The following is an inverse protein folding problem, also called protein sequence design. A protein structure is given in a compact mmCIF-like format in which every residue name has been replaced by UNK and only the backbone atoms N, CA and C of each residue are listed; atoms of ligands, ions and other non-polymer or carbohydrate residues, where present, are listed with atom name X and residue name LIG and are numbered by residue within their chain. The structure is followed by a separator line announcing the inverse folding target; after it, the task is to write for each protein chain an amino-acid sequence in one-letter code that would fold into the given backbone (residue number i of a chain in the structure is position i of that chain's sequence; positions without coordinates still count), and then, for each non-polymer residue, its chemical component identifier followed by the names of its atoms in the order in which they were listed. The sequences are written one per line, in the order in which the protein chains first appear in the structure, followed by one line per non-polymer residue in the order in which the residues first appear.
data_IF_255097820708
#
_entry.id   IF_255097820708
#
_cell.length_a   1.000
_cell.length_b   1.000
_cell.length_c   1.000
_cell.angle_alpha   90.00
_cell.angle_beta   90.00
_cell.angle_gamma   90.00
#
_symmetry.space_group_name_H-M   'P 1'
#
loop_
_entity.id
_entity.type
_entity.pdbx_description
1 polymer ?
#
# COMPACT_ATOMS: atom_id res chain seq x y z
N UNK A 1 -11.63 10.93 -0.78
CA UNK A 1 -11.80 10.83 0.61
C UNK A 1 -12.44 12.35 0.83
N UNK A 2 -11.47 13.66 1.33
CA UNK A 2 -12.04 14.30 1.64
C UNK A 2 -12.84 15.10 0.60
N UNK A 3 -13.02 15.00 -0.25
CA UNK A 3 -13.86 15.87 -1.32
C UNK A 3 -15.19 15.23 -0.94
N UNK A 4 -15.12 13.35 -0.88
CA UNK A 4 -16.23 13.39 -0.61
C UNK A 4 -16.95 13.06 0.76
N UNK A 5 -16.19 14.17 1.44
CA UNK A 5 -16.44 13.96 3.19
C UNK A 5 -17.78 14.00 3.66
N UNK A 6 -18.62 15.43 3.06
CA UNK A 6 -20.48 15.16 3.14
C UNK A 6 -20.99 13.53 2.75
N UNK A 7 -20.89 13.87 1.72
CA UNK A 7 -21.40 12.16 1.09
C UNK A 7 -21.26 10.88 2.15
N UNK A 8 -20.09 10.81 2.98
CA UNK A 8 -19.47 9.87 4.05
C UNK A 8 -20.47 10.41 5.35
N UNK A 9 -20.34 11.27 5.78
CA UNK A 9 -20.92 11.86 6.56
C UNK A 9 -22.27 11.80 6.60
N UNK A 10 -23.49 11.68 5.71
CA UNK A 10 -24.60 11.00 5.48
C UNK A 10 -24.52 9.75 5.79
N UNK A 11 -23.73 8.82 5.62
CA UNK A 11 -23.55 7.53 5.46
C UNK A 11 -22.93 6.96 7.26
N UNK A 12 -23.15 8.04 7.63
CA UNK A 12 -22.23 7.66 8.79
C UNK A 12 -20.30 7.43 9.29
N UNK A 13 -20.13 7.81 7.80
CA UNK A 13 -18.77 7.62 8.02
C UNK A 13 -17.90 9.08 8.19
N UNK A 14 -16.87 9.08 8.99
CA UNK A 14 -16.27 10.12 9.27
C UNK A 14 -14.93 9.76 8.62
N UNK A 15 -13.72 10.38 8.63
CA UNK A 15 -12.83 10.81 7.78
C UNK A 15 -11.50 11.67 8.16
N UNK A 16 -10.50 10.92 8.69
CA UNK A 16 -9.27 11.94 9.12
C UNK A 16 -8.43 11.44 7.91
N UNK A 17 -7.81 12.71 7.68
CA UNK A 17 -6.72 12.48 6.45
C UNK A 17 -5.49 12.68 7.33
N UNK A 18 -4.35 13.46 6.06
CA UNK A 18 -2.80 13.72 6.50
C UNK A 18 -3.11 15.27 6.89
N UNK A 19 -4.14 15.85 6.64
CA UNK A 19 -4.65 17.19 6.96
C UNK A 19 -4.98 16.99 8.51
N UNK A 20 -5.27 16.45 8.59
CA UNK A 20 -5.89 16.56 9.97
C UNK A 20 -4.90 15.79 11.11
N UNK A 21 -4.48 14.80 10.57
CA UNK A 21 -3.27 13.55 11.62
C UNK A 21 -2.45 14.72 11.83
N UNK A 22 -1.59 15.54 10.58
CA UNK A 22 -0.31 15.91 10.68
C UNK A 22 -0.24 17.32 10.95
N UNK A 23 -1.39 17.79 10.08
CA UNK A 23 -1.72 19.45 9.83
C UNK A 23 -2.47 19.96 11.15
N UNK A 24 -3.13 19.29 11.72
CA UNK A 24 -4.02 19.84 13.41
C UNK A 24 -3.41 19.08 13.97
N UNK A 25 -2.16 18.19 14.13
CA UNK A 25 -1.15 17.80 15.26
C UNK A 25 -1.94 16.94 15.92
N UNK A 26 -2.80 16.09 15.63
CA UNK A 26 -4.05 15.17 16.48
C UNK A 26 -2.38 13.85 16.60
N UNK A 27 -1.64 14.09 15.47
CA UNK A 27 -0.64 12.61 15.74
C UNK A 27 0.18 13.52 16.36
N UNK A 28 0.67 13.98 17.13
CA UNK A 28 1.93 14.40 17.24
C UNK A 28 1.93 13.97 19.16
N UNK A 29 3.31 13.45 18.69
CA UNK A 29 3.90 12.89 20.46
C UNK A 29 3.25 11.31 20.40
N UNK A 30 2.75 10.82 19.41
CA UNK A 30 2.30 9.21 19.02
C UNK A 30 3.99 8.88 19.22
N UNK A 31 4.65 9.19 17.80
CA UNK A 31 5.54 8.69 17.68
C UNK A 31 7.11 9.27 18.07
N UNK A 32 7.73 8.90 18.61
CA UNK A 32 9.39 9.59 18.94
C UNK A 32 9.75 10.51 17.88
N UNK A 33 9.88 11.64 18.34
CA UNK A 33 10.72 12.19 17.38
C UNK A 33 11.55 12.82 17.44
N UNK A 34 12.62 13.19 16.44
CA UNK A 34 13.98 13.29 16.62
C UNK A 34 14.56 14.46 17.25
N UNK A 35 13.72 15.39 17.89
CA UNK A 35 14.22 16.10 19.08
C UNK A 35 14.21 15.60 20.61
N UNK A 36 14.99 16.17 21.35
CA UNK A 36 14.46 15.51 22.63
C UNK A 36 13.37 15.35 23.31
N UNK A 37 12.84 14.98 23.98
CA UNK A 37 11.23 15.08 24.67
C UNK A 37 11.29 16.29 25.49
N UNK A 38 11.24 17.35 25.62
CA UNK A 38 11.29 18.47 26.14
C UNK A 38 9.72 18.67 26.85
N UNK A 39 9.24 18.28 26.44
CA UNK A 39 7.38 18.36 26.57
C UNK A 39 7.19 17.41 27.87
N UNK A 40 6.58 17.76 28.83
CA UNK A 40 5.92 16.78 29.71
C UNK A 40 4.88 15.87 29.29
N UNK A 41 4.79 14.54 29.15
CA UNK A 41 3.50 13.79 28.94
C UNK A 41 2.80 13.73 27.59
N UNK A 42 3.91 13.95 26.40
CA UNK A 42 3.24 14.02 25.03
C UNK A 42 2.67 13.12 24.99
N UNK A 43 2.44 11.49 24.81
CA UNK A 43 1.85 10.42 24.90
C UNK A 43 0.71 10.54 25.42
N UNK A 44 0.62 10.76 26.64
CA UNK A 44 -0.53 11.44 27.26
C UNK A 44 -1.46 12.38 26.87
N UNK A 45 -0.88 13.65 26.36
CA UNK A 45 -1.53 14.77 25.37
C UNK A 45 -2.06 13.87 24.32
N UNK A 46 -1.28 13.19 23.77
CA UNK A 46 -1.74 12.73 22.09
C UNK A 46 -2.81 11.92 22.14
N UNK A 47 -2.85 11.07 23.44
CA UNK A 47 -4.06 10.17 23.81
C UNK A 47 -5.11 10.66 24.47
N UNK A 48 -5.09 11.77 24.98
CA UNK A 48 -6.08 12.66 25.34
C UNK A 48 -6.73 13.62 23.90
N UNK A 49 -5.85 13.95 23.28
CA UNK A 49 -6.34 14.52 21.91
C UNK A 49 -7.00 13.40 20.91
N UNK A 50 -6.66 12.51 20.66
CA UNK A 50 -7.52 11.49 20.28
C UNK A 50 -9.01 11.24 20.75
N UNK A 51 -8.89 11.03 21.99
CA UNK A 51 -9.83 10.88 22.74
C UNK A 51 -10.95 11.84 22.57
N UNK A 52 -10.84 13.04 23.00
CA UNK A 52 -11.72 14.47 22.89
C UNK A 52 -11.89 14.33 20.99
N UNK A 53 -11.01 14.30 20.36
CA UNK A 53 -11.32 13.63 18.73
C UNK A 53 -12.44 12.72 18.40
N UNK A 54 -12.41 11.75 19.18
CA UNK A 54 -13.29 10.55 18.39
C UNK A 54 -14.75 10.46 19.00
N UNK A 55 -14.45 11.15 20.69
CA UNK A 55 -15.85 11.87 21.46
C UNK A 55 -16.71 12.53 19.90
N UNK A 56 -16.41 13.87 20.12
CA UNK A 56 -16.63 14.71 19.29
C UNK A 56 -17.30 14.10 17.64
N UNK A 57 -16.52 13.07 17.55
CA UNK A 57 -16.94 12.52 16.30
C UNK A 57 -18.00 11.78 16.55
N UNK A 58 -18.48 10.83 17.81
CA UNK A 58 -19.20 10.35 17.47
C UNK A 58 -20.85 11.25 18.29
N UNK A 59 -20.62 12.12 18.83
CA UNK A 59 -21.65 13.23 19.43
C UNK A 59 -21.73 14.01 18.12
N UNK A 60 -21.20 14.33 16.82
CA UNK A 60 -21.89 14.72 15.61
C UNK A 60 -22.15 13.58 15.10
N UNK A 61 -22.71 12.31 14.93
CA UNK A 61 -23.42 11.26 14.95
C UNK A 61 -22.78 10.09 13.68
N UNK A 62 -20.81 10.44 13.86
CA UNK A 62 -20.28 9.29 13.15
C UNK A 62 -20.06 7.34 14.06
N UNK A 63 -20.90 7.46 12.87
CA UNK A 63 -20.49 5.27 13.19
C UNK A 63 -19.53 4.78 12.68
N UNK A 64 -18.89 5.35 11.85
CA UNK A 64 -17.24 4.81 11.55
C UNK A 64 -16.37 5.24 11.47
N UNK A 65 -15.33 5.50 11.91
CA UNK A 65 -14.36 6.72 11.32
C UNK A 65 -13.08 6.08 10.89
N UNK A 66 -12.47 6.58 9.57
CA UNK A 66 -11.89 5.95 8.33
C UNK A 66 -10.68 7.30 9.09
N UNK A 67 -9.56 6.27 9.20
CA UNK A 67 -8.15 7.34 9.34
C UNK A 67 -7.27 6.44 8.73
N UNK A 68 -6.66 7.23 7.55
CA UNK A 68 -5.96 7.16 6.56
C UNK A 68 -4.90 8.13 6.21
N UNK A 69 -3.38 7.40 6.67
CA UNK A 69 -2.26 8.10 6.55
C UNK A 69 -1.13 6.75 6.56
N UNK A 70 -0.27 7.82 5.72
CA UNK A 70 0.49 6.72 4.84
C UNK A 70 1.84 6.83 5.86
N UNK A 71 2.34 7.65 6.11
CA UNK A 71 3.44 7.53 7.29
C UNK A 71 3.23 6.99 8.91
N UNK A 72 1.71 6.28 8.82
CA UNK A 72 1.49 5.34 9.71
C UNK A 72 2.69 4.42 10.32
N UNK A 73 2.94 3.57 8.90
CA UNK A 73 3.82 2.43 8.89
C UNK A 73 5.21 2.93 9.06
N UNK A 74 5.84 4.28 8.87
CA UNK A 74 7.26 4.42 8.31
C UNK A 74 7.18 5.46 7.24
N UNK A 75 8.13 6.40 7.14
CA UNK A 75 8.34 6.51 5.85
C UNK A 75 9.27 5.96 4.71
N UNK A 76 8.84 5.80 3.61
CA UNK A 76 9.50 5.64 2.51
C UNK A 76 11.07 5.56 2.32
N UNK A 77 11.67 7.04 2.93
CA UNK A 77 12.89 7.71 3.30
C UNK A 77 13.80 5.72 3.98
N UNK A 78 13.14 6.41 5.05
CA UNK A 78 13.60 5.32 5.96
C UNK A 78 13.79 3.83 5.16
N UNK A 79 12.79 3.36 4.48
CA UNK A 79 12.90 2.08 3.63
C UNK A 79 14.44 1.91 3.21
N UNK A 80 14.11 3.02 2.17
CA UNK A 80 15.56 3.20 1.05
C UNK A 80 16.66 3.38 1.79
N UNK A 81 17.27 4.01 3.14
CA UNK A 81 18.22 4.75 3.70
C UNK A 81 18.58 3.38 4.43
N UNK A 82 17.38 2.15 4.92
CA UNK A 82 17.93 1.20 5.86
C UNK A 82 18.10 -0.22 4.96
N UNK A 83 17.15 0.10 3.21
CA UNK A 83 17.23 -1.32 2.81
C UNK A 83 16.35 -1.84 3.15
N UNK A 84 15.04 -1.75 3.83
CA UNK A 84 14.70 -2.78 4.44
C UNK A 84 12.74 -2.41 4.30
N UNK A 85 12.07 -3.70 4.78
CA UNK A 85 10.91 -2.89 4.10
C UNK A 85 10.11 -2.78 5.52
N UNK A 86 9.72 -1.32 5.75
CA UNK A 86 9.13 -1.28 7.12
C UNK A 86 9.77 -1.88 8.26
N UNK A 87 10.52 -1.99 8.71
CA UNK A 87 11.54 -2.82 10.13
C UNK A 87 10.93 -2.34 11.21
N UNK A 88 10.78 -1.38 11.16
CA UNK A 88 9.91 -0.76 12.85
C UNK A 88 8.04 -0.43 13.01
N UNK A 89 7.83 -1.07 11.55
CA UNK A 89 6.13 -1.36 11.27
C UNK A 89 5.61 -1.85 12.58
N UNK A 90 5.73 -3.08 13.73
CA UNK A 90 5.51 -3.25 14.84
C UNK A 90 5.21 -2.35 15.91
N UNK A 91 6.51 -1.80 16.25
CA UNK A 91 6.62 -0.52 17.39
C UNK A 91 5.61 0.42 17.13
N UNK A 92 5.78 1.13 16.07
CA UNK A 92 5.03 2.08 15.34
C UNK A 92 3.43 1.72 15.48
N UNK A 93 3.14 0.34 14.98
CA UNK A 93 1.31 0.01 15.58
C UNK A 93 0.87 -0.22 16.70
N UNK A 94 1.94 -0.56 17.50
CA UNK A 94 1.68 -0.58 18.78
C UNK A 94 1.26 0.96 19.80
N UNK A 95 2.26 1.50 19.09
CA UNK A 95 2.08 2.66 19.71
C UNK A 95 0.67 3.56 19.02
N UNK A 96 0.68 3.59 18.08
CA UNK A 96 -0.89 3.75 17.36
C UNK A 96 -2.12 2.96 18.15
N UNK A 97 -2.03 1.73 18.61
CA UNK A 97 -2.89 1.11 19.43
C UNK A 97 -2.56 1.69 20.54
N UNK A 98 -1.81 1.83 21.14
CA UNK A 98 -2.05 2.73 22.58
C UNK A 98 -2.67 4.06 22.63
N UNK A 99 -2.45 4.65 21.24
CA UNK A 99 -2.71 5.46 21.77
C UNK A 99 -4.40 6.07 21.29
N UNK A 100 -4.55 4.70 20.38
CA UNK A 100 -6.50 4.74 19.86
C UNK A 100 -6.90 4.29 21.60
N UNK A 101 -6.30 3.43 22.49
CA UNK A 101 -7.21 3.04 23.53
C UNK A 101 -7.72 2.20 23.55
N UNK A 102 -7.46 1.15 22.42
CA UNK A 102 -8.27 0.06 22.37
C UNK A 102 -9.47 0.21 20.93
N UNK A 103 -9.85 1.40 20.93
CA UNK A 103 -10.85 2.09 19.51
C UNK A 103 -10.49 1.46 18.30
N UNK A 104 -9.36 1.00 17.97
CA UNK A 104 -8.94 0.40 16.61
C UNK A 104 -9.57 -1.50 16.18
N UNK A 105 -10.65 -1.53 15.29
CA UNK A 105 -10.92 -2.45 15.31
C UNK A 105 -10.72 -3.33 13.91
N UNK A 106 -10.22 -2.29 12.88
CA UNK A 106 -9.78 -2.82 11.70
C UNK A 106 -8.69 -1.59 11.63
N UNK A 107 -7.76 -2.61 10.73
CA UNK A 107 -6.50 -2.09 9.93
C UNK A 107 -6.36 -2.50 8.39
N UNK A 108 -6.17 -1.35 7.72
CA UNK A 108 -6.22 -1.52 5.99
C UNK A 108 -4.78 -1.28 5.98
N UNK A 109 -4.12 -2.41 5.63
CA UNK A 109 -2.70 -2.00 5.00
C UNK A 109 -2.82 -2.44 3.24
N UNK A 110 -2.08 -1.13 2.48
CA UNK A 110 -2.20 -1.44 1.09
C UNK A 110 -0.79 -2.16 0.59
N UNK A 111 -0.50 -3.28 -0.45
CA UNK A 111 0.42 -3.58 -0.03
C UNK A 111 0.60 -3.68 -2.29
N UNK A 112 1.82 -3.81 -2.57
CA UNK A 112 2.23 -3.90 -4.04
C UNK A 112 3.48 -4.63 -4.17
N UNK A 113 3.26 -5.38 -5.75
CA UNK A 113 4.79 -6.31 -6.47
C UNK A 113 6.05 -5.52 -5.65
N UNK A 114 7.00 -6.12 -4.70
CA UNK A 114 7.94 -5.27 -4.64
C UNK A 114 8.70 -4.50 -5.32
N UNK A 115 9.33 -5.03 -6.94
CA UNK A 115 10.03 -4.32 -7.77
C UNK A 115 8.83 -3.00 -8.05
N UNK A 116 7.17 -2.83 -8.04
CA UNK A 116 6.68 -2.24 -8.09
C UNK A 116 6.87 -1.02 -6.67
N UNK A 117 7.10 -1.13 -5.65
CA UNK A 117 7.10 -0.30 -4.19
C UNK A 117 8.52 0.31 -4.56
N UNK A 118 9.96 -0.67 -4.79
CA UNK A 118 11.22 0.01 -4.60
C UNK A 118 11.40 1.04 -5.58
N UNK A 119 10.80 0.50 -7.24
CA UNK A 119 10.80 1.45 -7.86
C UNK A 119 10.20 2.65 -7.71
N UNK A 120 8.76 2.78 -7.41
CA UNK A 120 8.40 3.99 -7.03
C UNK A 120 9.01 4.81 -5.95
N UNK A 121 9.09 4.25 -4.86
CA UNK A 121 10.28 4.84 -3.83
C UNK A 121 11.67 5.25 -3.92
N UNK A 122 12.07 4.61 -4.96
CA UNK A 122 13.56 5.25 -5.97
C UNK A 122 13.41 6.58 -6.56
N UNK A 123 12.15 6.35 -7.30
CA UNK A 123 11.45 7.69 -8.33
C UNK A 123 11.17 8.83 -7.50
N UNK A 124 10.47 8.51 -6.30
CA UNK A 124 10.09 9.61 -5.39
C UNK A 124 11.36 10.11 -4.64
N UNK A 125 12.38 9.38 -4.14
CA UNK A 125 13.84 9.93 -3.69
C UNK A 125 14.22 10.76 -4.75
N UNK A 126 14.75 10.06 -5.47
CA UNK A 126 15.63 10.80 -6.93
C UNK A 126 14.90 12.15 -7.01
N UNK A 127 13.84 12.00 -7.56
CA UNK A 127 12.69 13.57 -7.46
C UNK A 127 12.46 14.64 -6.88
N UNK A 128 13.11 14.08 -5.42
CA UNK A 128 13.14 15.34 -4.72
C UNK A 128 15.07 15.24 -4.49
N UNK A 129 16.15 15.19 -5.18
CA UNK A 129 17.02 15.27 -5.32
C UNK A 129 17.99 14.53 -4.37
N UNK A 130 17.40 13.16 -4.25
CA UNK A 130 18.46 12.60 -3.63
C UNK A 130 19.28 11.44 -4.88
N UNK A 131 20.30 11.11 -4.06
CA UNK A 131 21.32 10.35 -5.43
C UNK A 131 21.00 9.13 -6.25
N UNK A 132 21.12 9.27 -7.47
CA UNK A 132 20.77 8.09 -7.93
C UNK A 132 20.96 6.91 -7.45
N UNK A 133 20.20 5.66 -7.90
CA UNK A 133 21.05 3.89 -7.10
C UNK A 133 22.33 3.54 -7.50
N UNK A 134 22.64 2.88 -7.24
CA UNK A 134 24.03 2.54 -7.61
C UNK A 134 23.49 1.23 -7.56
N UNK A 135 24.41 0.05 -8.58
CA UNK A 135 24.30 -1.38 -8.78
C UNK A 135 24.25 -2.17 -7.09
N UNK A 136 25.04 -1.96 -6.14
CA UNK A 136 25.00 -2.42 -4.90
C UNK A 136 24.12 -1.74 -3.97
N UNK A 137 23.52 -0.71 -4.44
CA UNK A 137 21.89 -0.27 -3.70
C UNK A 137 21.16 -1.22 -3.84
N UNK A 138 20.69 -1.12 -5.40
CA UNK A 138 19.75 -1.76 -6.20
C UNK A 138 20.02 -3.46 -6.20
N UNK A 139 20.88 -4.29 -5.59
CA UNK A 139 20.93 -5.89 -5.45
C UNK A 139 21.05 -6.02 -4.53
N UNK A 140 21.06 -5.07 -2.92
CA UNK A 140 20.79 -4.94 -1.89
C UNK A 140 19.29 -5.14 -1.94
N UNK A 141 18.45 -4.21 -2.19
CA UNK A 141 17.06 -4.08 -2.02
C UNK A 141 16.38 -5.16 -2.75
N UNK A 142 17.23 -6.09 -3.71
CA UNK A 142 16.46 -7.10 -4.62
C UNK A 142 16.75 -8.16 -3.56
N UNK A 143 17.99 -8.25 -2.80
CA UNK A 143 17.94 -9.99 -2.07
C UNK A 143 17.59 -9.34 -1.00
N UNK A 144 16.69 -8.40 -0.13
CA UNK A 144 16.34 -8.36 0.89
C UNK A 144 15.57 -9.38 0.74
N UNK A 145 15.66 -10.17 2.48
CA UNK A 145 15.29 -10.79 2.62
C UNK A 145 13.05 -10.81 3.38
N UNK A 146 13.24 -9.45 3.36
CA UNK A 146 12.16 -8.76 4.55
C UNK A 146 10.83 -8.79 3.20
N UNK A 147 9.89 -9.10 3.47
CA UNK A 147 8.44 -9.36 2.65
C UNK A 147 7.08 -8.84 3.04
N UNK A 148 6.06 -8.63 2.30
CA UNK A 148 5.13 -8.28 3.08
C UNK A 148 4.29 -9.12 4.01
N UNK A 149 4.51 -10.15 4.50
CA UNK A 149 4.43 -11.24 5.46
C UNK A 149 4.88 -11.00 6.36
N UNK A 150 5.97 -10.43 6.66
CA UNK A 150 7.06 -9.89 7.87
C UNK A 150 6.53 -8.68 7.97
N UNK A 151 5.73 -7.67 7.38
CA UNK A 151 5.40 -6.36 7.78
C UNK A 151 3.96 -6.93 8.27
N UNK A 152 3.37 -7.64 7.69
CA UNK A 152 1.93 -8.12 8.30
C UNK A 152 2.04 -8.67 9.58
N UNK A 153 2.78 -9.55 10.12
CA UNK A 153 3.17 -10.45 10.77
C UNK A 153 3.49 -9.22 11.80
N UNK A 154 3.79 -7.90 12.10
CA UNK A 154 4.71 -7.09 12.65
C UNK A 154 3.29 -6.60 13.31
N UNK A 155 2.01 -5.96 12.51
CA UNK A 155 1.38 -5.21 12.68
C UNK A 155 0.42 -6.41 13.19
N UNK A 156 0.33 -7.34 12.64
CA UNK A 156 -0.72 -8.47 13.71
C UNK A 156 -0.05 -9.29 15.15
N UNK A 157 1.20 -8.87 15.14
CA UNK A 157 1.72 -9.25 16.20
C UNK A 157 1.42 -7.88 17.31
N UNK A 158 1.65 -6.56 17.09
CA UNK A 158 1.10 -5.24 17.49
C UNK A 158 0.01 -4.74 17.78
N UNK A 159 -1.09 -5.27 16.90
CA UNK A 159 -2.77 -5.18 17.45
C UNK A 159 -3.38 -6.03 17.32
N UNK A 160 -3.18 -7.04 18.45
CA UNK A 160 -3.73 -8.28 18.42
C UNK A 160 -5.54 -7.83 18.62
N UNK A 161 -6.31 -9.02 18.06
CA UNK A 161 -7.60 -8.70 18.28
C UNK A 161 -8.26 -7.47 16.73
N UNK A 162 -7.15 -6.79 16.23
CA UNK A 162 -7.82 -6.69 15.33
C UNK A 162 -7.49 -6.47 13.75
N UNK A 163 -8.87 -6.51 13.14
CA UNK A 163 -8.70 -7.10 11.74
C UNK A 163 -7.96 -6.55 10.91
N UNK A 164 -6.78 -7.01 10.02
CA UNK A 164 -6.07 -6.86 9.22
C UNK A 164 -6.25 -6.89 8.11
N UNK A 165 -7.18 -6.30 7.01
CA UNK A 165 -7.24 -5.91 6.14
C UNK A 165 -6.04 -5.77 5.11
N UNK A 166 -6.08 -7.25 4.05
CA UNK A 166 -4.58 -6.45 2.68
C UNK A 166 -5.48 -5.85 1.37
N UNK A 167 -5.15 -4.85 0.93
CA UNK A 167 -5.31 -4.31 -0.21
C UNK A 167 -4.25 -4.46 -1.35
N UNK A 168 -4.14 -5.38 -2.04
CA UNK A 168 -3.29 -4.82 -3.54
C UNK A 168 -3.58 -3.98 -4.28
N UNK A 169 -2.70 -3.61 -4.44
CA UNK A 169 -2.30 -1.96 -5.08
C UNK A 169 -3.07 -2.30 -6.28
N UNK A 170 -2.28 -3.46 -7.04
CA UNK A 170 -2.67 -3.59 -8.51
C UNK A 170 -4.34 -3.97 -8.94
N UNK A 171 -5.01 -4.05 -7.60
CA UNK A 171 -5.98 -4.65 -7.54
C UNK A 171 -6.81 -3.06 -7.35
N UNK A 172 -6.72 -1.93 -6.28
CA UNK A 172 -7.61 -1.07 -5.59
C UNK A 172 -6.54 0.06 -5.59
N UNK A 173 -5.34 0.14 -6.29
CA UNK A 173 -4.94 1.69 -6.60
C UNK A 173 -5.29 2.62 -7.12
N UNK A 174 -5.92 2.64 -8.12
CA UNK A 174 -6.87 3.40 -9.26
C UNK A 174 -8.70 3.27 -8.26
N UNK A 175 -8.53 2.58 -7.94
CA UNK A 175 -10.08 2.25 -7.19
C UNK A 175 -10.16 2.25 -5.96
N UNK A 176 -10.22 3.42 -5.01
CA UNK A 176 -10.40 4.07 -3.82
C UNK A 176 -11.72 3.71 -3.39
N UNK A 177 -12.92 3.84 -3.84
CA UNK A 177 -14.27 3.36 -3.87
C UNK A 177 -13.97 2.51 -3.72
N UNK A 178 -13.97 1.43 -4.45
CA UNK A 178 -13.86 -0.57 -4.06
C UNK A 178 -13.00 -0.65 -2.89
N UNK A 179 -12.22 0.02 -2.51
CA UNK A 179 -11.47 -0.20 -1.30
C UNK A 179 -11.97 0.23 -0.13
N UNK A 180 -12.80 1.05 0.03
CA UNK A 180 -13.34 1.78 0.64
C UNK A 180 -14.83 1.11 1.04
N UNK A 181 -15.40 0.64 0.24
CA UNK A 181 -16.13 -0.30 0.23
C UNK A 181 -16.15 -1.59 1.00
N UNK A 182 -15.17 -2.39 0.38
CA UNK A 182 -14.44 -3.68 0.72
C UNK A 182 -14.21 -3.68 2.17
N UNK A 183 -13.98 -2.38 2.63
CA UNK A 183 -13.73 -1.71 4.32
C UNK A 183 -14.95 -1.63 5.13
N UNK A 184 -15.63 -0.49 4.83
CA UNK A 184 -17.04 -0.60 5.14
C UNK A 184 -17.96 -0.83 5.18
N UNK A 185 -18.44 -1.97 4.24
CA UNK A 185 -18.98 -2.52 3.94
C UNK A 185 -20.20 -1.72 2.79
N UNK A 186 -19.83 -0.34 3.01
CA UNK A 186 -20.87 0.66 2.00
C UNK A 186 -20.56 1.03 0.88
N UNK A 187 -21.90 1.37 -0.11
CA UNK A 187 -21.33 2.29 -1.41
C UNK A 187 -20.54 3.56 -1.59
N UNK A 188 -19.22 3.27 -2.02
CA UNK A 188 -18.34 4.37 -1.85
C UNK A 188 -18.67 5.38 -3.16
N UNK A 189 -18.89 6.89 -2.53
CA UNK A 189 -19.30 7.90 -3.36
C UNK A 189 -18.10 8.02 -4.76
N UNK A 190 -18.18 7.77 -5.97
CA UNK A 190 -17.20 7.68 -7.08
C UNK A 190 -16.86 8.70 -7.61
N UNK A 191 -17.80 9.90 -7.51
CA UNK A 191 -17.51 11.40 -7.79
C UNK A 191 -15.92 12.16 -7.91
N UNK A 192 -15.21 11.67 -6.90
CA UNK A 192 -13.86 11.96 -6.82
C UNK A 192 -12.69 11.25 -6.44
N UNK A 193 -12.94 9.93 -7.05
CA UNK A 193 -12.48 8.44 -7.03
C UNK A 193 -10.95 8.51 -8.08
N UNK A 194 -11.30 8.96 -8.88
CA UNK A 194 -10.12 9.30 -9.89
C UNK A 194 -8.84 9.88 -10.05
N UNK A 195 -8.78 10.55 -8.80
CA UNK A 195 -8.10 11.87 -8.21
C UNK A 195 -6.97 11.03 -7.59
N UNK A 196 -5.53 10.88 -8.44
CA UNK A 196 -4.52 10.10 -8.50
C UNK A 196 -3.70 11.18 -7.46
N UNK A 197 -3.31 10.86 -6.21
CA UNK A 197 -2.03 11.60 -5.53
C UNK A 197 -1.06 10.66 -5.32
N UNK A 198 0.03 11.15 -4.81
CA UNK A 198 1.92 10.51 -4.80
C UNK A 198 1.88 10.15 -6.15
N UNK A 199 1.51 10.25 -7.54
CA UNK A 199 1.59 9.13 -8.07
C UNK A 199 3.37 9.44 -8.70
N UNK A 200 4.57 8.35 -8.34
CA UNK A 200 5.31 8.60 -9.14
C UNK A 200 5.56 9.11 -10.84
N UNK A 201 6.61 9.61 -10.77
CA UNK A 201 6.37 10.53 -11.98
C UNK A 201 7.44 8.91 -13.15
N UNK A 202 6.69 9.79 -14.58
CA UNK A 202 6.71 9.08 -15.36
C UNK A 202 8.62 9.06 -15.85
N UNK A 203 8.95 8.44 -16.75
CA UNK A 203 10.51 8.92 -16.72
C UNK A 203 10.86 10.05 -17.55
N UNK A 204 10.19 10.35 -18.61
CA UNK A 204 10.15 11.85 -18.83
C UNK A 204 10.13 13.05 -17.81
N UNK A 205 9.03 13.01 -17.20
CA UNK A 205 8.73 13.95 -16.12
C UNK A 205 9.73 13.95 -14.69
N UNK A 206 10.29 13.03 -14.47
CA UNK A 206 11.12 12.31 -13.46
C UNK A 206 12.79 12.96 -14.13
N UNK A 207 13.43 12.77 -15.72
CA UNK A 207 14.05 13.57 -16.09
C UNK A 207 13.90 15.05 -15.92
N UNK A 208 12.81 15.84 -16.72
CA UNK A 208 12.50 16.97 -16.59
C UNK A 208 12.62 17.67 -15.21
N UNK A 209 12.46 16.90 -13.88
CA UNK A 209 12.57 17.33 -12.64
C UNK A 209 13.87 17.65 -11.96
N UNK A 210 14.82 16.77 -12.87
CA UNK A 210 16.11 16.75 -12.51
C UNK A 210 17.14 17.34 -13.29
N UNK A 211 18.55 17.84 -11.99
CA UNK A 211 19.59 18.52 -12.99
C UNK A 211 20.14 17.78 -14.33
N UNK A 212 20.69 17.95 -14.40
CA UNK A 212 21.19 17.53 -16.45
C UNK A 212 22.22 16.56 -15.62
N UNK A 213 23.10 16.38 -14.79
CA UNK A 213 24.12 15.18 -14.49
C UNK A 213 23.36 14.20 -14.17
N UNK A 214 21.94 14.55 -13.42
CA UNK A 214 20.98 13.71 -12.19
C UNK A 214 20.16 12.88 -13.97
N UNK A 215 19.80 13.68 -14.45
CA UNK A 215 19.25 13.18 -15.80
C UNK A 215 19.57 12.21 -16.96
N UNK A 216 21.00 12.44 -17.07
CA UNK A 216 22.00 12.13 -17.93
C UNK A 216 21.97 10.13 -17.13
N UNK A 217 21.95 9.94 -16.34
CA UNK A 217 21.84 8.84 -15.64
C UNK A 217 20.68 7.89 -15.86
N UNK A 218 19.37 8.97 -16.44
CA UNK A 218 18.19 7.89 -16.22
C UNK A 218 18.50 6.69 -18.25
N UNK A 219 18.01 5.72 -18.14
CA UNK A 219 17.76 5.47 -19.35
C UNK A 219 16.95 6.41 -20.20
N UNK A 220 17.02 5.95 -21.66
CA UNK A 220 16.78 6.62 -22.59
C UNK A 220 15.20 6.11 -22.65
N UNK A 221 14.13 6.56 -23.40
CA UNK A 221 12.77 6.26 -23.50
C UNK A 221 11.85 6.84 -22.56
N UNK A 222 10.46 6.58 -22.91
CA UNK A 222 8.98 7.11 -22.08
C UNK A 222 8.34 6.34 -20.78
N UNK A 223 7.47 6.73 -20.26
CA UNK A 223 7.03 5.58 -19.14
C UNK A 223 7.21 5.32 -18.21
N UNK A 224 7.06 4.03 -17.23
CA UNK A 224 7.92 3.54 -16.03
C UNK A 224 9.51 3.61 -16.05
N UNK A 225 9.73 4.43 -15.30
CA UNK A 225 11.14 4.05 -14.27
C UNK A 225 11.61 2.58 -13.95
N UNK A 226 12.64 1.88 -14.79
CA UNK A 226 12.86 0.72 -14.51
C UNK A 226 14.40 0.40 -14.06
N UNK A 227 14.79 0.59 -12.70
CA UNK A 227 15.69 0.63 -11.64
C UNK A 227 16.75 -0.87 -11.95
N UNK A 228 16.00 -2.06 -11.69
CA UNK A 228 16.08 -2.95 -11.35
C UNK A 228 16.15 -4.25 -12.82
N UNK A 229 17.17 -4.99 -12.91
CA UNK A 229 17.43 -5.88 -13.71
C UNK A 229 16.47 -6.69 -13.64
N UNK A 230 16.43 -7.56 -15.13
CA UNK A 230 15.06 -9.20 -15.19
C UNK A 230 15.59 -9.68 -13.85
N UNK A 231 16.77 -10.29 -13.27
CA UNK A 231 16.94 -11.52 -12.76
C UNK A 231 15.92 -10.64 -11.34
N UNK A 232 16.82 -9.49 -10.73
CA UNK A 232 16.20 -8.75 -9.74
C UNK A 232 15.30 -8.54 -9.83
N UNK A 233 14.39 -8.09 -10.90
CA UNK A 233 12.78 -8.07 -11.16
C UNK A 233 12.16 -9.43 -10.75
N UNK A 234 12.63 -10.41 -11.15
CA UNK A 234 11.81 -11.59 -11.26
C UNK A 234 12.15 -12.06 -10.21
N UNK A 235 13.27 -11.72 -9.01
CA UNK A 235 13.27 -12.33 -7.51
C UNK A 235 12.26 -11.13 -6.62
N UNK A 236 12.48 -10.55 -7.05
CA UNK A 236 11.37 -9.43 -6.31
C UNK A 236 9.62 -9.81 -6.05
N UNK A 237 9.31 -10.45 -7.63
CA UNK A 237 8.31 -10.63 -7.88
C UNK A 237 7.70 -11.74 -7.42
N UNK A 238 8.59 -12.83 -7.17
CA UNK A 238 9.17 -14.33 -6.54
C UNK A 238 8.14 -14.05 -4.95
N UNK A 239 9.30 -12.95 -4.24
CA UNK A 239 8.81 -12.86 -3.23
C UNK A 239 7.47 -12.33 -2.98
N UNK A 240 6.92 -11.40 -3.81
CA UNK A 240 5.33 -11.07 -3.74
C UNK A 240 4.46 -11.85 -3.81
N UNK A 241 5.15 -12.29 -4.75
CA UNK A 241 4.00 -13.95 -5.16
C UNK A 241 3.91 -14.83 -4.38
N UNK A 242 4.56 -15.06 -3.48
CA UNK A 242 4.95 -16.21 -2.29
C UNK A 242 3.98 -15.72 -0.98
N UNK A 243 3.92 -13.59 -0.63
CA UNK A 243 2.79 -13.32 0.31
C UNK A 243 1.78 -13.53 -0.28
N UNK A 244 1.33 -13.09 -1.77
CA UNK A 244 0.22 -13.51 -2.43
C UNK A 244 -0.58 -14.59 -1.65
N UNK A 245 0.20 -16.00 -2.62
CA UNK A 245 0.06 -17.32 -2.18
C UNK A 245 -0.70 -17.56 -1.01
N UNK A 246 0.79 -16.96 0.26
CA UNK A 246 0.14 -17.36 1.62
C UNK A 246 -0.99 -15.60 1.95
N UNK A 247 -1.46 -15.59 1.52
CA UNK A 247 -2.67 -14.34 2.13
C UNK A 247 -3.70 -15.27 1.26
N UNK A 248 -3.94 -15.31 0.08
CA UNK A 248 -5.24 -16.84 -0.42
C UNK A 248 -5.07 -17.60 0.16
N UNK A 249 -4.09 -18.41 1.03
CA UNK A 249 -4.21 -19.11 2.08
C UNK A 249 -4.72 -19.21 3.51
N UNK A 250 -4.89 -17.73 4.05
CA UNK A 250 -5.49 -17.22 4.54
C UNK A 250 -4.84 -16.78 5.90
N UNK A 251 -3.27 -16.66 5.20
CA UNK A 251 -2.52 -15.80 6.00
C UNK A 251 -2.25 -16.12 7.30
N UNK A 252 -2.63 -17.68 8.00
CA UNK A 252 -2.17 -18.10 8.91
C UNK A 252 -3.33 -17.48 10.51
N UNK A 253 -4.38 -17.05 9.85
CA UNK A 253 -5.32 -16.08 10.52
C UNK A 253 -5.23 -15.27 10.94
N UNK A 254 -3.90 -14.30 10.18
CA UNK A 254 -3.20 -12.96 10.98
C UNK A 254 -3.45 -11.71 9.76
N UNK A 255 -4.18 -12.06 8.98
CA UNK A 255 -4.82 -11.26 7.66
C UNK A 255 -5.80 -11.70 6.80
N UNK A 256 -6.47 -10.86 6.27
CA UNK A 256 -7.83 -11.49 5.18
C UNK A 256 -7.38 -10.12 3.84
N UNK A 257 -7.17 -11.22 2.90
CA UNK A 257 -6.83 -10.71 1.66
C UNK A 257 -8.15 -9.90 1.06
N UNK A 258 -8.50 -8.56 0.99
CA UNK A 258 -9.43 -7.73 0.63
C UNK A 258 -9.96 -7.92 -0.77
N UNK A 259 -11.07 -8.71 -0.86
CA UNK A 259 -12.45 -8.98 -1.86
C UNK A 259 -12.63 -7.72 -2.89
N UNK A 260 -12.34 -8.08 -4.19
CA UNK A 260 -12.53 -6.63 -4.87
C UNK A 260 -14.28 -6.90 -5.31
N UNK A 261 -15.10 -5.63 -4.27
CA UNK A 261 -16.29 -6.21 -4.38
C UNK A 261 -16.96 -6.32 -6.36
N UNK A 262 -15.59 -6.19 -7.14
CA UNK A 262 -16.48 -5.87 -8.96
C UNK A 262 -16.25 -7.22 -9.04
N UNK A 263 -15.75 -8.08 -8.53
CA UNK A 263 -14.96 -9.44 -9.12
C UNK A 263 -16.31 -10.59 -8.24
N UNK A 264 -17.04 -11.01 -8.90
CA UNK A 264 -17.69 -12.33 -8.27
C UNK A 264 -16.93 -13.42 -7.93
N UNK A 265 -17.19 -13.62 -6.78
CA UNK A 265 -15.87 -15.08 -6.11
C UNK A 265 -15.94 -16.13 -7.20
N UNK A 266 -15.11 -16.59 -7.89
CA UNK A 266 -14.80 -17.94 -8.50
C UNK A 266 -15.72 -19.06 -8.34
N UNK A 267 -17.05 -19.35 -8.52
CA UNK A 267 -17.77 -20.12 -8.15
C UNK A 267 -16.61 -21.30 -7.86
N UNK A 268 -16.98 -22.35 -6.96
CA UNK A 268 -17.08 -23.11 -6.53
C UNK A 268 -15.93 -24.66 -7.44
N UNK A 269 -16.31 -24.30 -8.80
CA UNK A 269 -15.81 -25.10 -10.24
C UNK A 269 -14.43 -24.43 -10.91
N UNK A 270 -13.31 -24.45 -10.69
CA UNK A 270 -12.48 -24.18 -11.62
C UNK A 270 -12.37 -24.19 -12.98
N UNK A 271 -12.80 -23.37 -13.67
CA UNK A 271 -12.69 -23.66 -15.44
C UNK A 271 -11.54 -24.81 -15.37
N UNK A 272 -12.33 -25.97 -15.84
CA UNK A 272 -11.24 -27.04 -16.60
C UNK A 272 -10.75 -26.56 -17.67
N UNK A 273 -9.32 -26.11 -16.64
CA UNK A 273 -7.96 -26.00 -18.14
C UNK A 273 -7.58 -27.38 -18.35
N UNK A 274 -8.45 -27.44 -19.87
CA UNK A 274 -7.64 -28.74 -20.67
C UNK A 274 -5.91 -28.63 -20.95
N UNK A 275 -5.38 -29.99 -20.01
CA UNK A 275 -4.11 -29.84 -20.54
C UNK A 275 -3.67 -30.63 -21.43
N UNK A 276 -4.37 -30.01 -22.73
CA UNK A 276 -3.98 -31.10 -23.57
C UNK A 276 -2.06 -30.91 -24.01
N UNK A 277 -1.29 -31.28 -23.64
CA UNK A 277 0.17 -31.57 -23.33
C UNK A 277 -0.12 -32.19 -25.46
N UNK A 278 0.35 -31.87 -25.91
CA UNK A 278 0.86 -32.30 -27.18
C UNK A 278 0.59 -31.31 -28.70
N UNK A 279 1.44 -30.80 -29.18
CA UNK A 279 1.02 -30.63 -30.48
C UNK A 279 0.90 -31.68 -31.65
N UNK A 280 -0.35 -31.58 -32.25
CA UNK A 280 -0.38 -32.15 -33.63
C UNK A 280 0.57 -31.92 -34.92
N UNK A 281 1.51 -32.34 -34.80
CA UNK A 281 1.92 -32.07 -37.08
C UNK A 281 1.37 -34.23 -37.11
N UNK A 282 0.00 -33.41 -38.00
CA UNK A 282 -0.03 -34.19 -39.01
C UNK A 282 -0.22 -33.48 -40.19
N UNK A 283 -0.16 -34.15 -41.42
CA UNK A 283 -0.12 -33.43 -42.56
C UNK A 283 -1.32 -34.67 -42.56
N UNK A 284 -2.45 -34.16 -44.14
CA UNK A 284 -2.50 -34.73 -45.52
C UNK A 284 -3.56 -33.76 -46.18
N UNK A 285 -2.54 -33.64 -47.56
CA UNK A 285 -3.41 -33.35 -48.69
C UNK A 285 -4.91 -33.99 -49.21
N UNK A 286 -5.91 -33.18 -49.76
CA UNK A 286 -6.14 -33.23 -50.70
C UNK A 286 -7.05 -32.04 -51.81
N UNK A 287 -6.63 -31.99 -52.96
CA UNK A 287 -6.93 -31.11 -53.93
C UNK A 287 -8.87 -31.67 -54.68
N UNK A 288 -9.11 -30.25 -55.38
CA UNK A 288 -10.31 -30.04 -56.27
C UNK A 288 -11.41 -29.70 -55.81
N UNK A 289 -12.36 -28.58 -55.82
CA UNK A 289 -12.25 -28.27 -57.06
C UNK A 289 -14.33 -27.91 -56.64
N UNK A 290 -14.93 -27.38 -57.06
CA UNK A 290 -15.02 -26.14 -58.15
C UNK A 290 -15.80 -24.87 -57.78
N UNK A 291 -15.79 -23.74 -58.40
CA UNK A 291 -16.60 -22.72 -58.18
C UNK A 291 -16.21 -21.35 -58.27
#
# INVERSE_FOLDING_TARGET
MRQNAQPLACQGIGFWGPYRTRGGALFHGIQPGPAPVTGRDLVQRAKGRLQLQMAASREAGVQQLLVSEENMLGAVRANLRLGDLYSGAGERMARFAEAFGGAVTDVALSIRSLDGYWTSALAYAVARGHKMPTANSLDRLARGARSWRDVITDIACAMPGVRLHVLPFETFGARPEAALASLTGMDAPRTHARVRLNASLCLQDLRASLPSSAAAQLPEGTGRWRPFTDAQTAALREAYADDMMWLAGGADGLAALAQDPDKQAAGTNPPRIALTRGRPDDKQRRMAGSG
#
